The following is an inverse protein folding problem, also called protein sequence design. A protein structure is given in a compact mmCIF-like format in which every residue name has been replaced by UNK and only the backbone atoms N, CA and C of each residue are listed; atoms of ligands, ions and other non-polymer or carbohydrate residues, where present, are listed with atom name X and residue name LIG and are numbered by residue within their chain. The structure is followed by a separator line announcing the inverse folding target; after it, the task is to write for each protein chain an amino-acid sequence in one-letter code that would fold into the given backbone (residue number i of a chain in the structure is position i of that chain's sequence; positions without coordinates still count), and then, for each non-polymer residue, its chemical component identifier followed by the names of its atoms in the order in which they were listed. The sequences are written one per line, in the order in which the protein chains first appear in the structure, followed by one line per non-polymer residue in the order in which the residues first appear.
data_IF_887447033148
#
_entry.id   IF_887447033148
#
_cell.length_a   1.000
_cell.length_b   1.000
_cell.length_c   1.000
_cell.angle_alpha   90.00
_cell.angle_beta   90.00
_cell.angle_gamma   90.00
#
_symmetry.space_group_name_H-M   'P 1'
#
loop_
_entity.id
_entity.type
_entity.pdbx_description
1 polymer ?
#
# COMPACT_ATOMS: atom_id res chain seq x y z
N UNK A 1 6.48 19.13 -12.28
CA UNK A 1 5.68 18.25 -11.27
C UNK A 1 5.48 18.78 -9.63
N UNK A 2 4.50 18.10 -8.85
CA UNK A 2 4.62 18.21 -6.95
C UNK A 2 4.94 17.05 -6.83
N UNK A 3 5.75 16.65 -5.85
CA UNK A 3 6.06 15.53 -5.02
C UNK A 3 4.73 16.22 -3.39
N UNK A 4 4.21 15.06 -3.38
CA UNK A 4 3.30 15.45 -2.04
C UNK A 4 3.57 13.91 -0.69
N UNK A 5 4.08 14.39 0.46
CA UNK A 5 3.89 13.22 1.54
C UNK A 5 3.81 13.84 2.65
N UNK A 6 2.90 12.69 3.46
CA UNK A 6 2.64 13.43 4.99
C UNK A 6 3.66 13.61 5.74
N UNK A 7 4.77 12.62 5.50
CA UNK A 7 6.65 12.97 6.63
C UNK A 7 7.44 13.25 5.20
N UNK A 8 7.90 14.19 6.39
CA UNK A 8 8.69 15.61 6.21
C UNK A 8 9.63 15.25 4.99
N UNK A 9 10.45 13.61 6.12
CA UNK A 9 11.53 13.40 5.69
C UNK A 9 11.71 12.84 4.76
N UNK A 10 10.57 11.72 4.23
CA UNK A 10 10.33 11.57 2.72
C UNK A 10 10.76 12.94 1.42
N UNK A 11 10.05 13.83 1.67
CA UNK A 11 10.38 14.48 1.02
C UNK A 11 11.66 15.49 0.76
N UNK A 12 12.41 15.11 2.33
CA UNK A 12 14.14 15.46 1.57
C UNK A 12 14.72 14.62 0.78
N UNK A 13 14.28 13.23 0.71
CA UNK A 13 14.64 12.35 -0.44
C UNK A 13 13.99 13.00 -1.83
N UNK A 14 12.39 13.13 -2.10
CA UNK A 14 12.06 13.57 -3.48
C UNK A 14 12.57 14.70 -3.63
N UNK A 15 13.09 15.94 -2.55
CA UNK A 15 13.69 17.36 -2.92
C UNK A 15 15.09 17.17 -4.28
N UNK A 16 15.57 15.54 -4.54
CA UNK A 16 16.92 15.67 -4.86
C UNK A 16 16.34 15.86 -6.51
N UNK A 17 15.34 15.76 -6.57
CA UNK A 17 14.56 15.54 -8.31
C UNK A 17 13.26 15.58 -8.59
N UNK A 18 12.93 16.03 -7.31
CA UNK A 18 11.80 17.47 -7.56
C UNK A 18 11.72 18.41 -6.59
N UNK A 19 12.16 19.30 -7.27
CA UNK A 19 12.13 20.96 -6.26
C UNK A 19 10.90 21.46 -5.64
N UNK A 20 9.66 21.12 -6.17
CA UNK A 20 8.35 21.71 -5.56
C UNK A 20 8.35 20.10 -5.09
N UNK A 21 8.25 20.46 -3.16
CA UNK A 21 7.59 19.35 -2.21
C UNK A 21 6.68 20.08 -1.36
N UNK A 22 5.52 19.45 -1.09
CA UNK A 22 4.67 19.77 -0.34
C UNK A 22 4.27 18.78 0.83
N UNK A 23 4.56 18.82 2.01
CA UNK A 23 3.87 18.07 2.88
C UNK A 23 2.57 18.17 3.49
N UNK A 24 1.96 17.48 3.27
CA UNK A 24 0.17 17.50 3.17
C UNK A 24 -0.16 15.97 3.21
N UNK A 25 -1.73 16.02 3.99
CA UNK A 25 -2.34 14.96 4.11
C UNK A 25 -2.92 14.59 2.01
N UNK A 26 -2.58 13.07 1.82
CA UNK A 26 -3.68 13.33 0.59
C UNK A 26 -4.98 13.06 0.92
N UNK A 27 -5.33 12.80 1.41
CA UNK A 27 -7.02 12.82 2.21
C UNK A 27 -7.29 14.30 2.16
N UNK A 28 -6.33 15.34 1.98
CA UNK A 28 -6.73 16.44 2.43
C UNK A 28 -5.62 17.50 1.60
N UNK A 29 -5.62 17.72 0.14
CA UNK A 29 -4.28 18.33 -0.26
C UNK A 29 -4.44 19.78 -0.52
N UNK A 30 -3.76 20.18 -0.16
CA UNK A 30 -4.02 21.75 -0.07
C UNK A 30 -3.50 22.75 -1.60
N UNK A 31 -4.47 21.98 -2.84
CA UNK A 31 -4.54 23.14 -3.81
C UNK A 31 -6.26 23.30 -4.14
N UNK A 32 -5.98 24.00 -5.10
CA UNK A 32 -7.33 24.66 -5.65
C UNK A 32 -7.47 23.42 -6.41
N UNK A 33 -8.98 23.01 -6.79
CA UNK A 33 -9.68 22.63 -7.95
C UNK A 33 -9.03 22.82 -9.34
N UNK A 34 -9.13 21.54 -9.94
CA UNK A 34 -8.50 21.40 -11.46
C UNK A 34 -7.24 22.44 -11.86
N UNK A 35 -6.41 21.82 -10.76
CA UNK A 35 -4.88 22.28 -10.52
C UNK A 35 -4.02 21.67 -11.51
N UNK A 36 -3.68 20.11 -11.60
CA UNK A 36 -3.31 19.26 -12.49
C UNK A 36 -3.41 18.38 -13.52
N UNK A 37 -2.91 18.28 -14.29
CA UNK A 37 -3.68 17.15 -15.44
C UNK A 37 -3.31 15.87 -15.38
N UNK A 38 -2.28 15.47 -14.19
CA UNK A 38 -2.03 13.99 -13.98
C UNK A 38 -2.21 14.13 -12.42
N UNK A 39 -2.47 12.74 -11.65
CA UNK A 39 -2.51 12.31 -10.52
C UNK A 39 -2.00 11.51 -10.58
N UNK A 40 -0.46 11.36 -9.55
CA UNK A 40 0.02 9.81 -10.20
C UNK A 40 0.23 9.39 -8.14
N UNK A 41 0.10 7.81 -7.37
CA UNK A 41 0.54 7.53 -6.60
C UNK A 41 1.07 6.06 -7.11
N UNK A 42 1.98 5.77 -6.16
CA UNK A 42 2.59 4.46 -6.14
C UNK A 42 2.48 3.96 -4.51
N UNK A 43 2.17 2.85 -4.47
CA UNK A 43 1.97 2.10 -3.07
C UNK A 43 1.55 2.96 -1.64
N UNK A 44 1.23 4.01 -1.87
CA UNK A 44 0.85 4.97 -0.47
C UNK A 44 -0.98 4.80 -0.28
N UNK A 45 -1.71 4.74 -1.10
CA UNK A 45 -3.23 4.74 -0.59
C UNK A 45 -3.87 3.44 0.06
N UNK A 46 -3.22 2.53 0.40
CA UNK A 46 -3.67 1.43 1.00
C UNK A 46 -3.26 1.82 2.55
N UNK A 47 -2.62 3.06 2.70
CA UNK A 47 -2.90 3.62 4.22
C UNK A 47 -3.89 4.52 4.41
N UNK A 48 -4.48 5.19 3.85
CA UNK A 48 -5.34 5.67 3.82
C UNK A 48 -7.11 5.44 3.63
N UNK A 49 -8.02 6.35 3.46
CA UNK A 49 -9.08 6.11 3.32
C UNK A 49 -9.46 6.20 1.41
N UNK A 50 -9.85 5.45 0.96
CA UNK A 50 -9.46 5.30 -0.41
C UNK A 50 -10.67 6.27 -0.97
N UNK A 51 -11.47 6.05 -0.81
CA UNK A 51 -12.95 6.99 -1.43
C UNK A 51 -12.36 8.56 -0.81
N UNK A 52 -11.74 8.74 -0.25
CA UNK A 52 -11.48 10.73 0.83
C UNK A 52 -10.25 10.78 -0.35
N UNK A 53 -9.29 10.08 -0.81
CA UNK A 53 -8.31 9.96 -1.28
C UNK A 53 -8.88 10.38 -3.27
N UNK A 54 -9.39 9.45 -3.24
CA UNK A 54 -10.03 9.58 -4.80
C UNK A 54 -10.56 10.39 -5.28
N UNK A 55 -11.53 11.28 -4.31
CA UNK A 55 -12.31 12.05 -4.36
C UNK A 55 -11.60 13.51 -3.98
N UNK A 56 -10.64 13.34 -3.35
CA UNK A 56 -9.41 14.65 -3.55
C UNK A 56 -8.56 14.83 -4.72
N UNK A 57 -8.06 13.44 -5.22
CA UNK A 57 -7.44 13.33 -6.78
C UNK A 57 -8.23 14.29 -7.63
N UNK A 58 -9.81 13.16 -7.68
CA UNK A 58 -10.70 13.83 -8.78
C UNK A 58 -10.86 15.42 -8.34
N UNK A 59 -10.71 16.36 -7.39
CA UNK A 59 -11.29 17.94 -7.18
C UNK A 59 -9.79 17.95 -7.47
N UNK A 60 -8.76 17.98 -7.41
CA UNK A 60 -7.28 18.21 -8.45
C UNK A 60 -7.05 18.55 -9.02
N UNK A 61 -7.87 16.93 -9.98
CA UNK A 61 -7.28 17.19 -11.74
C UNK A 61 -8.22 18.12 -12.54
N UNK A 62 -7.89 18.92 -13.28
CA UNK A 62 -8.45 19.44 -14.43
C UNK A 62 -9.31 18.32 -15.33
N UNK A 63 -10.30 18.81 -15.76
CA UNK A 63 -11.49 18.04 -16.52
C UNK A 63 -10.27 17.37 -18.19
N UNK A 64 -10.74 16.31 -17.88
CA UNK A 64 -9.45 15.41 -18.96
C UNK A 64 -8.41 15.16 -18.39
N UNK A 65 -8.62 15.31 -16.82
CA UNK A 65 -6.36 14.78 -16.52
C UNK A 65 -6.94 13.29 -16.07
N UNK A 66 -5.84 12.83 -15.90
CA UNK A 66 -5.14 11.53 -15.84
C UNK A 66 -4.85 11.10 -13.93
N UNK A 67 -5.53 9.53 -14.09
CA UNK A 67 -5.22 8.98 -12.69
C UNK A 67 -4.48 8.46 -12.95
N UNK A 68 -3.09 7.87 -12.40
CA UNK A 68 -2.28 6.49 -12.34
C UNK A 68 -2.27 5.99 -10.30
N UNK A 69 -2.98 4.94 -10.77
CA UNK A 69 -2.51 4.43 -8.74
C UNK A 69 -1.73 3.06 -8.87
N UNK A 70 -0.41 3.04 -8.00
CA UNK A 70 -0.27 1.23 -7.94
C UNK A 70 -0.92 1.11 -6.16
N UNK A 71 -1.55 0.38 -6.04
CA UNK A 71 -1.56 -0.31 -4.59
C UNK A 71 -1.61 -1.92 -4.74
N UNK A 72 -1.53 -2.31 -3.15
CA UNK A 72 -1.48 -3.26 -2.45
C UNK A 72 -3.11 -3.86 -2.55
N UNK A 73 -3.30 -5.10 -3.23
CA UNK A 73 -4.50 -5.78 -3.02
C UNK A 73 -4.33 -6.71 -1.97
N UNK A 74 -5.65 -7.63 -1.90
CA UNK A 74 -5.91 -8.65 -0.59
C UNK A 74 -5.05 -10.06 -0.87
N UNK A 75 -4.42 -10.38 -1.57
CA UNK A 75 -3.30 -11.17 -2.30
C UNK A 75 -2.06 -11.04 -1.39
N UNK A 76 -1.34 -9.74 -1.47
CA UNK A 76 -0.58 -9.38 -0.41
C UNK A 76 -0.24 -10.18 0.84
N UNK A 77 0.79 -10.95 0.83
CA UNK A 77 1.49 -11.64 2.07
C UNK A 77 0.19 -12.23 2.49
N UNK A 78 -0.08 -13.54 1.55
CA UNK A 78 -1.03 -14.40 2.25
C UNK A 78 0.04 -15.53 2.59
N UNK A 79 1.33 -15.54 2.64
CA UNK A 79 1.76 -17.11 3.02
C UNK A 79 2.03 -16.45 4.57
N UNK A 80 2.29 -15.15 5.09
CA UNK A 80 2.57 -14.44 6.02
C UNK A 80 1.30 -14.70 6.48
N UNK A 81 -0.32 -14.48 6.63
CA UNK A 81 -0.69 -14.19 6.76
C UNK A 81 -1.60 -15.82 7.17
N UNK A 82 -1.67 -16.83 6.35
CA UNK A 82 -1.66 -17.85 6.67
C UNK A 82 -0.55 -18.68 7.38
N UNK A 83 0.50 -18.09 7.74
CA UNK A 83 1.05 -18.87 8.49
C UNK A 83 0.83 -18.14 10.60
N UNK A 84 0.56 -16.99 10.25
CA UNK A 84 -0.07 -16.00 11.59
C UNK A 84 -1.18 -16.80 11.93
N UNK A 85 -2.15 -17.07 10.99
CA UNK A 85 -3.42 -18.12 11.50
C UNK A 85 -3.28 -19.58 12.25
N UNK A 86 -1.80 -20.24 11.75
CA UNK A 86 -1.06 -21.34 12.49
C UNK A 86 -1.36 -20.86 13.82
N UNK A 87 -0.73 -19.98 13.95
CA UNK A 87 0.09 -19.17 15.18
C UNK A 87 -0.09 -18.41 16.43
N UNK A 88 -1.21 -17.60 16.05
CA UNK A 88 -1.96 -16.73 16.53
C UNK A 88 -2.89 -16.04 15.70
N UNK A 89 -4.00 -15.91 16.65
CA UNK A 89 -5.54 -15.60 16.03
C UNK A 89 -5.49 -13.45 16.04
N UNK A 90 -4.70 -13.48 16.17
CA UNK A 90 -4.43 -11.73 16.01
C UNK A 90 -4.47 -11.66 14.70
N UNK A 91 -5.01 -10.30 14.15
CA UNK A 91 -4.63 -9.80 12.69
C UNK A 91 -3.22 -9.62 13.01
N UNK A 92 -2.41 -9.42 11.56
CA UNK A 92 -0.78 -9.42 11.77
C UNK A 92 -0.75 -8.63 10.15
N UNK A 93 -1.70 -7.95 9.57
CA UNK A 93 -1.45 -7.49 8.31
C UNK A 93 -3.06 -6.41 8.33
N UNK A 94 -2.91 -5.19 7.41
CA UNK A 94 -3.80 -4.88 7.20
C UNK A 94 -4.30 -5.28 6.40
N UNK A 95 -6.36 -4.78 6.04
CA UNK A 95 -7.20 -5.18 5.04
C UNK A 95 -6.65 -4.30 3.96
N UNK A 96 -6.31 -4.78 2.58
CA UNK A 96 -5.99 -4.51 1.40
C UNK A 96 -7.77 -3.90 1.04
N UNK A 97 -8.07 -2.77 -0.36
CA UNK A 97 -8.83 -3.08 -1.24
C UNK A 97 -8.79 -3.43 -1.98
N UNK A 98 -9.75 -4.86 -2.46
CA UNK A 98 -10.18 -5.43 -3.61
C UNK A 98 -10.26 -4.55 -5.11
N UNK A 99 -10.38 -5.17 -6.25
CA UNK A 99 -10.83 -4.58 -7.63
C UNK A 99 -12.26 -3.85 -7.24
N UNK A 100 -13.03 -4.56 -6.63
CA UNK A 100 -14.91 -3.91 -6.59
C UNK A 100 -14.88 -2.66 -6.09
N UNK A 101 -13.91 -2.95 -4.67
CA UNK A 101 -13.75 -1.94 -3.66
C UNK A 101 -12.98 -0.14 -4.14
N UNK A 102 -12.12 -0.38 -5.14
CA UNK A 102 -11.52 0.42 -6.21
C UNK A 102 -12.09 0.92 -6.85
N UNK A 103 -12.79 0.01 -7.68
CA UNK A 103 -13.79 0.94 -8.76
C UNK A 103 -14.95 1.45 -8.58
N UNK A 104 -15.87 1.17 -7.68
CA UNK A 104 -16.43 1.85 -6.71
C UNK A 104 -16.47 3.21 -6.10
N UNK A 105 -15.18 2.93 -5.52
CA UNK A 105 -14.96 4.50 -4.79
C UNK A 105 -14.43 5.12 -5.85
N UNK A 106 -13.60 4.55 -7.26
CA UNK A 106 -12.72 5.62 -8.36
C UNK A 106 -14.36 5.82 -9.17
N UNK A 107 -15.64 5.29 -9.03
CA UNK A 107 -17.15 5.71 -9.99
C UNK A 107 -17.52 6.73 -8.54
N UNK A 108 -17.11 6.44 -7.57
CA UNK A 108 -18.17 6.91 -6.45
C UNK A 108 -17.34 8.50 -6.49
N UNK A 109 -16.54 8.79 -6.78
CA UNK A 109 -15.59 10.43 -6.69
C UNK A 109 -15.40 10.93 -7.76
N UNK A 110 -16.45 9.85 -9.11
CA UNK A 110 -16.42 10.85 -10.92
C UNK A 110 -15.34 10.12 -11.66
N UNK A 111 -14.67 9.29 -11.27
CA UNK A 111 -13.70 9.03 -12.35
C UNK A 111 -14.57 8.13 -13.49
N UNK A 112 -14.03 8.31 -14.94
CA UNK A 112 -14.69 7.97 -16.01
C UNK A 112 -13.63 6.75 -16.52
N UNK A 113 -13.82 5.95 -17.67
CA UNK A 113 -12.80 4.70 -17.63
C UNK A 113 -11.68 4.01 -16.81
N UNK A 114 -12.13 3.62 -15.62
CA UNK A 114 -11.92 3.15 -14.87
C UNK A 114 -11.39 1.61 -15.86
N UNK A 115 -10.23 1.82 -15.37
CA UNK A 115 -9.51 0.10 -15.60
C UNK A 115 -8.12 0.12 -14.94
N UNK A 116 -8.44 -1.29 -14.01
CA UNK A 116 -8.16 -2.10 -13.23
C UNK A 116 -6.73 -3.21 -14.19
N UNK A 117 -5.59 -3.15 -13.53
CA UNK A 117 -4.36 -4.24 -13.87
C UNK A 117 -3.98 -4.90 -12.51
N UNK A 118 -4.21 -6.62 -12.86
CA UNK A 118 -3.53 -7.15 -11.54
C UNK A 118 -2.12 -7.65 -11.89
N UNK A 119 -1.18 -7.26 -11.33
CA UNK A 119 0.00 -8.20 -11.13
C UNK A 119 0.47 -8.96 -9.59
N UNK A 120 0.85 -9.84 -9.76
CA UNK A 120 0.98 -10.23 -8.82
C UNK A 120 2.65 -10.90 -8.86
N UNK A 121 3.81 -10.47 -8.23
CA UNK A 121 5.34 -10.22 -7.96
C UNK A 121 5.42 -11.49 -6.54
N UNK A 122 6.58 -12.11 -6.52
CA UNK A 122 6.68 -13.16 -5.57
C UNK A 122 8.26 -12.40 -5.12
N UNK A 123 8.83 -12.08 -4.08
CA UNK A 123 9.64 -11.93 -3.79
C UNK A 123 10.04 -12.56 -2.92
N UNK A 124 11.72 -12.88 -2.92
CA UNK A 124 11.97 -14.20 -2.02
C UNK A 124 13.05 -13.35 -1.36
N UNK A 125 13.24 -14.06 0.29
CA UNK A 125 14.00 -13.15 1.11
C UNK A 125 14.74 -14.49 1.78
N UNK A 126 16.08 -14.36 2.52
CA UNK A 126 17.23 -14.93 2.95
C UNK A 126 16.14 -15.91 4.46
N UNK A 127 15.69 -15.31 4.68
CA UNK A 127 14.47 -15.96 6.13
C UNK A 127 13.51 -15.04 6.36
N UNK A 128 12.80 -15.17 7.46
CA UNK A 128 11.52 -14.77 8.03
C UNK A 128 11.80 -13.25 8.43
N UNK A 129 13.30 -13.02 9.21
CA UNK A 129 13.15 -11.71 10.15
C UNK A 129 13.63 -10.77 8.92
N UNK A 130 14.49 -11.22 7.56
CA UNK A 130 14.99 -10.51 6.44
C UNK A 130 13.60 -9.44 5.97
N UNK A 131 12.84 -10.64 5.49
CA UNK A 131 11.11 -10.42 4.95
C UNK A 131 10.88 -9.39 5.93
N UNK A 132 10.68 -9.46 6.89
CA UNK A 132 9.81 -8.84 8.10
C UNK A 132 10.47 -7.25 8.03
N UNK A 133 11.87 -7.52 7.89
CA UNK A 133 12.92 -5.99 7.96
C UNK A 133 12.41 -5.31 7.06
N UNK A 134 12.40 -5.83 5.30
CA UNK A 134 11.89 -5.31 3.89
C UNK A 134 10.54 -4.65 4.44
N UNK A 135 9.89 -4.99 5.17
CA UNK A 135 8.18 -4.90 5.19
C UNK A 135 7.79 -3.62 6.23
N UNK A 136 8.92 -3.52 7.16
CA UNK A 136 9.44 -2.18 8.22
C UNK A 136 9.97 -0.97 7.64
N UNK A 137 10.70 -1.43 6.43
CA UNK A 137 11.92 -0.45 6.15
C UNK A 137 11.10 0.36 5.33
N UNK A 138 9.97 0.16 4.38
CA UNK A 138 8.86 0.38 3.72
C UNK A 138 7.75 1.40 4.61
N UNK A 139 8.14 1.50 5.59
CA UNK A 139 6.55 2.31 6.39
C UNK A 139 5.92 1.40 6.99
N UNK A 140 5.53 -0.15 6.73
CA UNK A 140 4.69 -1.03 6.66
C UNK A 140 4.40 -1.37 7.97
N UNK A 141 4.34 -0.42 9.19
CA UNK A 141 4.76 -1.03 10.66
C UNK A 141 3.51 -0.95 11.85
N UNK A 142 2.27 -0.17 10.95
CA UNK A 142 1.29 -0.10 11.14
C UNK A 142 -0.12 -1.26 10.75
N UNK A 143 -0.30 -2.34 12.09
CA UNK A 143 -1.54 -3.09 11.65
C UNK A 143 -2.55 -2.32 12.47
N UNK A 144 -3.66 -1.95 11.98
CA UNK A 144 -5.00 -2.06 11.74
C UNK A 144 -5.52 -1.54 13.40
N UNK A 145 -6.66 -1.77 13.87
CA UNK A 145 -7.41 -2.29 14.85
C UNK A 145 -7.64 -3.08 15.84
N UNK A 146 -7.30 -3.83 16.53
CA UNK A 146 -7.04 -5.05 16.77
C UNK A 146 -5.50 -6.31 16.74
N UNK A 147 -4.73 -5.22 16.86
CA UNK A 147 -2.97 -5.51 16.84
C UNK A 147 -2.76 -5.90 18.15
N UNK A 148 -2.22 -6.98 18.14
CA UNK A 148 -1.71 -7.60 19.62
C UNK A 148 -1.06 -6.11 20.52
N UNK A 149 -1.72 -6.28 21.83
CA UNK A 149 -0.41 -5.18 22.52
C UNK A 149 0.67 -6.21 23.43
N UNK A 150 1.42 -5.49 22.75
CA UNK A 150 3.04 -6.13 23.31
C UNK A 150 4.03 -6.79 22.43
N UNK A 151 5.05 -7.21 22.78
CA UNK A 151 6.27 -7.91 21.94
C UNK A 151 5.63 -9.11 21.89
N UNK A 152 6.45 -9.62 20.58
CA UNK A 152 5.97 -11.17 19.98
C UNK A 152 7.19 -12.25 21.09
N UNK A 153 6.91 -13.08 22.10
CA UNK A 153 7.37 -13.62 22.89
C UNK A 153 8.43 -14.65 21.62
N UNK A 154 9.68 -14.95 22.85
CA UNK A 154 10.61 -15.97 21.82
C UNK A 154 9.60 -17.22 21.40
N UNK A 155 8.80 -17.80 21.90
CA UNK A 155 8.49 -19.07 21.81
C UNK A 155 7.17 -19.08 20.37
N UNK A 156 6.81 -18.15 20.36
CA UNK A 156 5.51 -17.50 19.43
C UNK A 156 6.55 -17.16 17.97
N UNK A 157 7.98 -16.14 17.74
CA UNK A 157 8.52 -16.17 16.87
C UNK A 157 9.12 -17.43 16.76
N UNK A 158 9.55 -18.43 17.00
CA UNK A 158 9.96 -19.38 16.90
C UNK A 158 9.08 -20.28 16.44
N UNK A 159 7.91 -21.08 17.01
CA UNK A 159 7.11 -21.34 15.84
C UNK A 159 6.38 -20.50 14.54
N UNK A 160 6.39 -19.28 14.32
CA UNK A 160 6.05 -18.22 13.34
C UNK A 160 7.34 -18.81 12.09
N UNK A 161 8.43 -19.00 12.65
CA UNK A 161 9.20 -19.00 11.84
C UNK A 161 9.60 -20.47 11.34
N UNK A 162 9.55 -21.31 12.26
CA UNK A 162 9.40 -22.79 12.14
C UNK A 162 7.74 -23.51 10.89
N UNK A 163 7.17 -22.43 10.89
CA UNK A 163 5.50 -22.70 9.76
C UNK A 163 6.05 -22.06 8.46
N UNK A 164 6.89 -21.20 8.77
CA UNK A 164 7.18 -20.12 7.62
C UNK A 164 8.08 -20.71 6.61
N UNK A 165 9.06 -21.62 7.44
CA UNK A 165 10.27 -22.22 7.02
C UNK A 165 9.65 -23.56 6.15
N UNK A 166 8.51 -23.70 6.14
CA UNK A 166 7.92 -25.36 5.07
C UNK A 166 7.64 -24.40 3.86
N UNK A 167 7.88 -22.87 3.65
CA UNK A 167 7.22 -22.67 1.82
C UNK A 167 8.69 -22.33 1.43
N UNK A 168 9.37 -22.70 2.22
CA UNK A 168 10.97 -22.34 0.92
C UNK A 168 11.44 -23.26 0.00
N UNK A 169 11.87 -22.30 -0.77
CA UNK A 169 12.07 -22.71 -2.14
C UNK A 169 13.71 -22.50 -2.33
N UNK A 170 13.70 -22.93 -3.87
CA UNK A 170 15.36 -22.58 -4.12
C UNK A 170 16.01 -21.17 -4.09
N UNK A 171 14.83 -20.11 -4.35
CA UNK A 171 14.99 -18.86 -4.06
C UNK A 171 15.08 -18.05 -2.51
N UNK A 172 14.58 -19.22 -1.90
CA UNK A 172 14.49 -18.42 -0.46
C UNK A 172 12.89 -18.62 0.21
N UNK A 173 12.64 -17.78 1.10
CA UNK A 173 11.39 -18.09 1.84
C UNK A 173 10.04 -17.11 0.79
N UNK A 174 9.26 -17.19 -0.17
CA UNK A 174 8.45 -16.18 -0.53
C UNK A 174 7.25 -15.78 0.12
N UNK A 175 7.59 -14.06 -0.44
CA UNK A 175 6.35 -13.10 -0.58
C UNK A 175 5.72 -12.72 -1.40
N UNK A 176 4.27 -12.96 -1.22
CA UNK A 176 3.74 -12.36 -2.52
C UNK A 176 3.19 -11.19 -2.04
N UNK A 177 3.26 -10.15 -2.95
CA UNK A 177 2.97 -8.73 -3.28
C UNK A 177 1.87 -9.21 -4.44
N UNK A 178 0.91 -8.56 -4.19
CA UNK A 178 -0.52 -8.24 -5.18
C UNK A 178 -0.95 -7.15 -5.37
N UNK A 179 -0.29 -6.36 -6.91
CA UNK A 179 -0.42 -5.20 -6.73
C UNK A 179 -1.10 -4.98 -8.07
N UNK A 180 -2.18 -4.04 -7.68
CA UNK A 180 -3.43 -3.25 -8.28
C UNK A 180 -2.92 -2.31 -8.72
N UNK A 181 -3.05 -1.94 -9.88
CA UNK A 181 -2.87 -0.42 -10.90
C UNK A 181 -3.95 0.17 -11.23
N UNK A 182 -4.43 0.99 -11.28
CA UNK A 182 -5.80 1.85 -11.22
C UNK A 182 -5.61 3.29 -12.08
N UNK A 183 -5.82 3.29 -13.79
CA UNK A 183 -5.94 4.16 -13.95
C UNK A 183 -7.37 4.48 -14.73
N UNK A 184 -7.43 6.54 -14.76
CA UNK A 184 -8.50 6.72 -15.13
C UNK A 184 -8.63 7.85 -15.67
N UNK A 185 -9.40 8.57 -15.87
CA UNK A 185 -10.18 10.23 -16.44
C UNK A 185 -10.73 10.89 -15.75
N UNK A 186 -10.67 11.92 -15.10
CA UNK A 186 -11.63 13.00 -14.54
C UNK A 186 -12.71 13.60 -15.94
#
# INVERSE_FOLDING_TARGET
MTAVDFVPEMLKHARRHEPHCVAADIEALPFAGASFDAWWSSLAIQWCNVDTVLREAHRVLSPKGWLAVSTLGPGTFCELRETFAEVDSHPHTIGFSDNEQLTAAAAGAGFLNIQLHRLTLILHYPDLRAMMRSVKDIGANSVGPGRRDGLMGKNLWARLQAVYERRRCEQGLPATYDVILLTARR
#
